data_IF_950747267283
#
_entry.id   IF_950747267283
#
_cell.length_a   1.000
_cell.length_b   1.000
_cell.length_c   1.000
_cell.angle_alpha   90.00
_cell.angle_beta   90.00
_cell.angle_gamma   90.00
#
_symmetry.space_group_name_H-M   'P 1'
#
loop_
_entity.id
_entity.type
_entity.pdbx_description
1 polymer ?
#
# COMPACT_ATOMS: atom_id res chain seq x y z
N UNK A 1 -10.05 13.09 0.17
CA UNK A 1 -9.25 11.53 -0.08
C UNK A 1 -9.97 10.29 -1.19
N UNK A 2 -10.85 9.97 -1.31
CA UNK A 2 -11.19 9.14 -2.31
C UNK A 2 -11.17 9.07 -3.52
N UNK A 3 -11.37 10.41 -4.29
CA UNK A 3 -10.55 11.14 -5.73
C UNK A 3 -8.84 10.84 -5.62
N UNK A 4 -8.19 10.61 -4.39
CA UNK A 4 -6.93 10.50 -4.64
C UNK A 4 -6.69 9.58 -4.69
N UNK A 5 -7.30 8.24 -3.84
CA UNK A 5 -6.77 6.96 -3.43
C UNK A 5 -7.58 6.18 -5.12
N UNK A 6 -8.33 7.38 -6.15
CA UNK A 6 -8.94 6.83 -7.47
C UNK A 6 -7.79 6.87 -8.42
N UNK A 7 -7.02 7.91 -8.24
CA UNK A 7 -5.42 8.22 -8.73
C UNK A 7 -3.94 7.46 -8.40
N UNK A 8 -4.38 6.28 -7.64
CA UNK A 8 -3.18 5.05 -7.18
C UNK A 8 -1.74 5.60 -7.51
N UNK A 9 -0.87 5.88 -6.74
CA UNK A 9 -0.21 6.33 -7.14
C UNK A 9 0.46 7.01 -8.11
N UNK A 10 0.54 8.12 -7.69
CA UNK A 10 1.36 9.47 -8.13
C UNK A 10 2.92 8.68 -7.95
N UNK A 11 3.68 7.89 -8.25
CA UNK A 11 4.58 7.85 -8.41
C UNK A 11 5.02 7.48 -9.92
N UNK A 12 6.19 8.54 -10.66
CA UNK A 12 7.06 8.68 -12.21
C UNK A 12 7.43 6.99 -12.17
N UNK A 13 7.89 6.63 -11.50
CA UNK A 13 8.78 5.17 -11.33
C UNK A 13 7.89 3.82 -10.80
N UNK A 14 7.13 3.79 -11.04
CA UNK A 14 6.35 2.60 -10.96
C UNK A 14 4.98 2.55 -11.94
N UNK A 15 5.05 1.31 -12.54
CA UNK A 15 3.71 0.74 -13.22
C UNK A 15 2.44 0.60 -12.26
N UNK A 16 1.27 1.76 -12.49
CA UNK A 16 0.57 0.81 -11.90
C UNK A 16 -0.57 1.40 -12.36
N UNK A 17 -1.62 0.47 -12.48
CA UNK A 17 -2.49 0.64 -13.22
C UNK A 17 -3.86 0.52 -12.36
N UNK A 18 -4.81 1.62 -12.06
CA UNK A 18 -6.45 1.93 -11.25
C UNK A 18 -7.34 1.38 -12.40
N UNK A 19 -8.68 0.43 -12.00
CA UNK A 19 -9.36 0.06 -12.55
C UNK A 19 -10.74 0.95 -11.86
N UNK A 20 -11.60 1.83 -12.06
CA UNK A 20 -12.80 2.32 -11.52
C UNK A 20 -13.41 0.99 -11.52
N UNK A 21 -14.31 -0.04 -10.40
CA UNK A 21 -15.20 -1.00 -10.95
C UNK A 21 -16.95 -0.68 -10.85
N UNK A 22 -16.77 0.53 -9.80
CA UNK A 22 -17.88 1.28 -9.65
C UNK A 22 -17.30 2.73 -8.48
N UNK A 23 -18.69 3.13 -8.46
CA UNK A 23 -18.24 4.71 -7.20
C UNK A 23 -17.64 4.40 -5.98
N UNK A 24 -17.89 3.11 -5.47
CA UNK A 24 -17.48 2.81 -4.59
C UNK A 24 -16.41 1.64 -4.34
N UNK A 25 -16.06 0.97 -5.34
CA UNK A 25 -14.97 0.30 -5.92
C UNK A 25 -13.75 0.15 -6.53
N UNK A 26 -12.85 1.06 -6.77
CA UNK A 26 -11.47 0.52 -7.41
C UNK A 26 -10.95 -0.73 -7.00
N UNK A 27 -10.33 -1.06 -8.18
CA UNK A 27 -9.28 -2.80 -8.15
C UNK A 27 -7.59 -1.29 -8.51
N UNK A 28 -6.67 -2.00 -8.03
CA UNK A 28 -5.89 -1.64 -8.81
C UNK A 28 -4.09 -2.93 -8.80
N UNK A 29 -3.44 -2.07 -9.92
CA UNK A 29 -2.20 -3.35 -10.17
C UNK A 29 -0.98 -2.29 -9.95
N UNK A 30 0.05 -2.97 -9.09
CA UNK A 30 1.24 -2.02 -9.09
C UNK A 30 2.42 -2.88 -9.22
N UNK A 31 3.24 -2.72 -9.93
CA UNK A 31 4.91 -3.29 -10.29
C UNK A 31 5.95 -2.40 -10.17
N UNK A 32 6.47 -2.67 -9.39
CA UNK A 32 7.74 -1.34 -8.66
C UNK A 32 9.17 -2.67 -8.13
N UNK A 33 9.86 -2.54 -8.23
CA UNK A 33 11.54 -2.97 -7.86
C UNK A 33 12.08 -1.71 -6.79
N UNK A 34 12.41 -2.40 -5.67
CA UNK A 34 13.06 -1.44 -4.64
C UNK A 34 14.35 -2.24 -4.51
N UNK A 35 15.65 -1.58 -4.25
CA UNK A 35 16.70 -1.96 -3.49
C UNK A 35 16.36 -2.29 -2.14
N UNK A 36 17.35 -3.49 -2.02
CA UNK A 36 17.54 -3.83 -0.21
C UNK A 36 18.78 -3.43 0.00
N UNK A 37 18.85 -2.80 1.55
CA UNK A 37 19.90 -2.26 2.37
C UNK A 37 21.28 -2.75 2.08
N UNK A 38 20.78 -4.77 2.03
CA UNK A 38 22.06 -5.20 1.96
C UNK A 38 22.76 -5.51 0.62
N UNK A 39 22.17 -4.64 -0.01
CA UNK A 39 22.55 -4.98 -1.61
C UNK A 39 21.23 -5.88 -2.00
N UNK A 40 20.85 -5.78 -3.96
CA UNK A 40 20.15 -6.24 -4.31
C UNK A 40 18.83 -6.11 -4.88
N UNK A 41 18.19 -6.47 -5.23
CA UNK A 41 16.68 -5.68 -5.27
C UNK A 41 15.57 -6.83 -4.87
N UNK A 42 14.65 -6.60 -4.69
CA UNK A 42 13.04 -6.98 -4.56
C UNK A 42 12.07 -6.62 -5.84
N UNK A 43 11.49 -7.15 -6.25
CA UNK A 43 10.77 -6.68 -7.56
C UNK A 43 9.33 -6.85 -6.56
N UNK A 44 8.20 -5.88 -6.88
CA UNK A 44 6.95 -5.83 -6.35
C UNK A 44 6.22 -6.25 -6.96
N UNK A 45 4.57 -7.41 -6.70
CA UNK A 45 3.67 -7.17 -7.65
C UNK A 45 2.99 -7.10 -7.03
N UNK A 46 1.72 -6.33 -6.84
CA UNK A 46 0.48 -5.58 -5.80
C UNK A 46 -0.40 -5.70 -6.50
N UNK A 47 -1.60 -6.77 -6.40
CA UNK A 47 -2.88 -6.43 -6.98
C UNK A 47 -3.87 -5.98 -5.60
N UNK A 48 -4.43 -5.08 -5.70
CA UNK A 48 -5.53 -4.33 -4.45
C UNK A 48 -6.84 -4.17 -4.67
N UNK A 49 -7.90 -4.62 -4.09
CA UNK A 49 -9.25 -3.98 -3.98
C UNK A 49 -9.36 -3.36 -2.98
N UNK A 50 -10.00 -2.22 -2.95
CA UNK A 50 -10.51 -1.09 -2.62
C UNK A 50 -12.33 -0.99 -2.41
N UNK A 51 -12.72 -1.35 -1.20
CA UNK A 51 -14.00 -0.61 -0.92
C UNK A 51 -14.67 0.29 -0.23
N UNK A 52 -15.12 1.46 -0.79
CA UNK A 52 -15.81 2.73 0.21
C UNK A 52 -16.67 2.78 0.77
N UNK A 53 -17.10 2.72 1.87
CA UNK A 53 -18.55 3.23 3.12
C UNK A 53 -18.31 4.31 2.96
N UNK A 54 -19.59 5.22 2.87
CA UNK A 54 -19.80 6.31 3.38
C UNK A 54 -20.19 6.18 4.08
N UNK A 55 -20.06 7.57 5.30
CA UNK A 55 -20.21 7.83 6.99
C UNK A 55 -20.28 8.90 7.14
N UNK A 56 -20.47 9.27 8.74
CA UNK A 56 -19.66 10.57 8.54
C UNK A 56 -18.36 10.82 8.38
N UNK A 57 -17.92 10.98 7.26
CA UNK A 57 -16.67 10.42 6.71
C UNK A 57 -16.30 9.52 5.37
N UNK A 58 -15.52 8.78 5.51
CA UNK A 58 -15.07 7.22 4.71
C UNK A 58 -14.60 5.98 5.44
N UNK A 59 -15.20 4.84 5.02
CA UNK A 59 -14.36 3.94 5.63
C UNK A 59 -14.09 3.11 4.11
N UNK A 60 -12.71 2.92 4.22
CA UNK A 60 -12.24 1.99 2.40
C UNK A 60 -11.50 0.93 3.16
N UNK A 61 -12.43 -0.24 3.03
CA UNK A 61 -11.57 -1.99 2.79
C UNK A 61 -10.31 -1.64 1.89
N UNK A 62 -9.54 -2.05 2.29
CA UNK A 62 -8.49 -2.71 1.44
C UNK A 62 -8.46 -4.24 1.86
N UNK A 63 -8.21 -5.16 0.68
CA UNK A 63 -8.00 -6.55 0.00
C UNK A 63 -6.45 -6.36 -0.83
N UNK A 64 -5.34 -7.04 -1.05
CA UNK A 64 -4.42 -7.36 -1.46
C UNK A 64 -3.69 -8.69 -1.75
N UNK A 65 -3.48 -8.97 -2.81
CA UNK A 65 -2.22 -9.97 -2.76
C UNK A 65 -1.05 -9.16 -3.90
N UNK A 66 0.13 -9.46 -2.70
CA UNK A 66 1.01 -8.95 -3.09
C UNK A 66 2.07 -10.21 -3.12
N UNK A 67 3.13 -10.24 -4.64
CA UNK A 67 3.96 -11.10 -4.83
C UNK A 67 5.26 -10.65 -4.86
N UNK A 68 6.43 -11.12 -3.85
CA UNK A 68 7.50 -10.78 -4.02
C UNK A 68 8.50 -11.13 -4.15
N UNK A 69 10.04 -10.81 -4.66
CA UNK A 69 10.76 -11.37 -5.54
C UNK A 69 12.05 -11.01 -5.23
N UNK A 70 12.40 -11.49 -4.41
CA UNK A 70 13.76 -10.75 -4.17
C UNK A 70 15.21 -11.61 -4.30
N UNK A 71 15.84 -10.62 -5.27
CA UNK A 71 17.02 -11.37 -5.39
C UNK A 71 18.41 -10.39 -4.59
N UNK A 72 18.51 -10.81 -3.58
CA UNK A 72 19.57 -10.79 -2.35
C UNK A 72 21.23 -10.82 -3.29
N UNK A 73 22.29 -10.02 -2.82
CA UNK A 73 23.77 -9.69 -3.63
C UNK A 73 24.53 -11.50 -2.68
N UNK A 74 23.71 -11.74 -1.86
CA UNK A 74 24.62 -12.59 -1.36
C UNK A 74 23.78 -14.10 -0.99
N UNK A 75 22.39 -14.40 -1.58
CA UNK A 75 22.10 -15.68 -1.29
C UNK A 75 21.53 -16.01 -2.40
N UNK A 76 20.68 -16.76 -2.23
CA UNK A 76 19.88 -17.25 -4.02
C UNK A 76 18.65 -16.26 -4.07
N UNK A 77 17.76 -16.33 -5.06
CA UNK A 77 16.71 -15.60 -5.58
C UNK A 77 15.70 -16.33 -4.76
N UNK A 78 14.86 -15.67 -4.11
CA UNK A 78 13.41 -16.27 -3.60
C UNK A 78 12.45 -15.61 -3.89
N UNK A 79 10.86 -15.63 -3.79
CA UNK A 79 9.62 -15.89 -4.27
C UNK A 79 8.71 -16.11 -2.88
N UNK A 80 7.65 -14.95 -2.47
CA UNK A 80 6.83 -15.54 -1.76
C UNK A 80 5.72 -14.41 -1.54
N UNK A 81 4.54 -15.67 -1.80
CA UNK A 81 2.89 -14.62 -1.79
C UNK A 81 2.48 -13.82 -0.21
N UNK A 82 1.97 -12.93 -0.30
CA UNK A 82 1.97 -12.28 0.70
C UNK A 82 0.06 -12.35 1.00
N UNK A 83 -1.14 -12.42 1.35
CA UNK A 83 -2.29 -11.31 1.15
C UNK A 83 -2.31 -10.51 2.45
N UNK A 84 -2.70 -8.93 2.03
CA UNK A 84 -3.08 -8.39 3.03
C UNK A 84 -4.34 -7.30 3.40
N UNK A 85 -5.27 -7.52 4.43
CA UNK A 85 -6.43 -6.93 4.32
C UNK A 85 -6.29 -6.10 5.36
N UNK A 86 -7.65 -5.00 5.66
CA UNK A 86 -7.69 -4.16 6.52
C UNK A 86 -8.81 -3.25 6.16
N UNK A 87 -8.49 -2.03 6.63
CA UNK A 87 -9.12 -1.03 6.54
C UNK A 87 -8.54 0.62 6.74
N UNK A 88 -8.99 1.43 6.08
CA UNK A 88 -8.15 2.99 6.33
C UNK A 88 -9.49 3.90 6.48
N UNK A 89 -9.49 4.65 7.46
CA UNK A 89 -10.96 5.63 8.12
C UNK A 89 -10.12 6.59 7.88
N UNK A 90 -10.86 7.78 7.10
CA UNK A 90 -11.18 8.89 7.38
C UNK A 90 -11.98 9.99 7.64
N UNK A 91 -11.75 10.29 8.61
CA UNK A 91 -13.02 10.77 9.92
C UNK A 91 -12.63 12.37 10.23
N UNK A 92 -14.08 13.39 9.77
CA UNK A 92 -13.58 14.67 10.18
C UNK A 92 -13.34 14.69 11.76
N UNK A 93 -12.93 15.70 11.69
CA UNK A 93 -12.64 16.08 13.93
C UNK A 93 -13.61 17.22 13.74
N UNK A 94 -14.61 16.41 14.73
CA UNK A 94 -15.55 17.75 15.02
C UNK A 94 -15.48 18.86 15.79
N UNK A 95 -14.25 18.91 16.53
CA UNK A 95 -13.79 20.45 17.11
C UNK A 95 -12.93 21.26 16.19
N UNK A 96 -12.46 20.60 14.58
CA UNK A 96 -11.53 21.40 14.40
C UNK A 96 -12.45 21.29 12.66
N UNK A 97 -12.82 22.50 12.06
CA UNK A 97 -13.72 22.54 10.78
C UNK A 97 -12.02 22.46 9.96
N UNK A 98 -12.21 21.33 8.63
CA UNK A 98 -11.15 21.36 7.65
C UNK A 98 -10.44 20.18 8.12
N UNK A 99 -9.90 19.77 9.72
CA UNK A 99 -9.23 18.70 10.06
C UNK A 99 -10.00 17.31 9.63
N UNK A 100 -9.07 16.40 9.06
CA UNK A 100 -9.84 14.71 9.31
C UNK A 100 -8.64 14.26 9.75
N UNK A 101 -9.20 12.73 10.35
CA UNK A 101 -8.11 12.23 10.91
C UNK A 101 -8.15 10.91 10.16
N UNK A 102 -6.45 10.50 9.71
CA UNK A 102 -6.60 9.45 9.01
C UNK A 102 -6.01 8.06 9.80
N UNK A 103 -6.95 6.77 10.06
CA UNK A 103 -6.37 5.58 10.72
C UNK A 103 -6.48 4.35 9.75
N UNK A 104 -5.29 4.04 9.69
CA UNK A 104 -5.13 2.62 9.13
C UNK A 104 -4.35 1.76 9.55
N UNK A 105 -5.49 0.58 9.62
CA UNK A 105 -5.16 -0.88 9.83
C UNK A 105 -4.77 -1.71 8.91
N UNK A 106 -3.72 -2.22 8.75
CA UNK A 106 -3.45 -3.51 7.46
C UNK A 106 -2.80 -4.69 8.59
N UNK A 107 -3.46 -5.85 8.23
CA UNK A 107 -3.01 -6.97 8.73
C UNK A 107 -2.53 -7.77 7.25
N UNK A 108 -1.10 -7.74 7.64
CA UNK A 108 -0.44 -9.24 6.30
C UNK A 108 -0.49 -10.62 6.88
N UNK A 109 -0.77 -11.30 6.12
CA UNK A 109 -0.93 -12.53 6.35
C UNK A 109 0.16 -13.23 5.26
N UNK A 110 1.27 -13.95 5.66
CA UNK A 110 1.92 -14.86 4.78
C UNK A 110 0.87 -15.85 4.70
N UNK A 111 1.35 -16.18 2.96
CA UNK A 111 0.88 -17.34 2.46
C UNK A 111 1.85 -18.76 3.52
N UNK A 112 1.70 -19.39 3.71
CA UNK A 112 2.40 -20.75 3.95
C UNK A 112 2.82 -21.28 2.81
N UNK A 113 4.05 -21.22 2.10
CA UNK A 113 4.03 -21.96 1.02
C UNK A 113 5.41 -21.93 0.68
N UNK A 114 6.15 -23.47 0.82
CA UNK A 114 7.13 -23.65 -0.21
C UNK A 114 8.85 -23.68 0.38
N UNK A 115 8.74 -22.97 1.14
CA UNK A 115 10.43 -23.08 1.54
C UNK A 115 10.48 -23.91 2.41
N UNK A 116 11.08 -25.34 1.77
CA UNK A 116 11.92 -26.09 3.27
C UNK A 116 11.98 -26.04 4.83
N UNK A 117 12.44 -24.83 4.56
CA UNK A 117 13.00 -24.26 5.95
C UNK A 117 11.99 -22.97 6.55
N UNK A 118 11.18 -22.98 7.47
CA UNK A 118 10.42 -22.21 8.74
C UNK A 118 11.51 -21.18 8.80
N UNK A 119 12.73 -20.88 9.15
CA UNK A 119 13.85 -20.14 9.23
C UNK A 119 14.04 -19.23 8.22
N UNK A 120 14.24 -19.60 7.20
CA UNK A 120 14.35 -18.84 5.66
C UNK A 120 13.16 -17.84 5.07
N UNK A 121 11.78 -18.64 5.91
CA UNK A 121 10.43 -17.46 5.33
C UNK A 121 10.55 -16.61 6.59
N UNK A 122 11.02 -16.73 7.47
CA UNK A 122 10.76 -15.80 9.02
C UNK A 122 12.08 -14.32 8.32
N UNK A 123 13.17 -15.03 7.73
CA UNK A 123 13.81 -13.66 7.71
C UNK A 123 13.77 -13.10 6.39
N UNK A 124 13.48 -13.68 5.63
CA UNK A 124 12.53 -13.04 3.88
C UNK A 124 11.29 -11.83 4.60
N UNK A 125 10.88 -12.49 5.57
CA UNK A 125 9.47 -11.63 6.34
C UNK A 125 10.21 -10.52 6.92
N UNK A 126 10.92 -10.73 7.65
CA UNK A 126 11.62 -9.78 8.93
C UNK A 126 12.28 -8.91 8.03
N UNK A 127 13.30 -8.69 6.84
CA UNK A 127 13.88 -8.26 6.89
C UNK A 127 13.80 -7.69 5.31
N UNK A 128 12.60 -8.15 4.54
CA UNK A 128 12.68 -7.64 2.92
C UNK A 128 11.36 -7.12 3.22
N UNK A 129 10.24 -8.27 3.38
CA UNK A 129 8.95 -8.07 3.35
C UNK A 129 7.84 -6.65 3.86
N UNK A 130 8.67 -6.92 5.82
CA UNK A 130 8.05 -5.90 6.63
C UNK A 130 8.92 -4.27 6.05
N UNK A 131 9.60 -3.96 6.16
CA UNK A 131 10.62 -3.00 6.04
C UNK A 131 9.73 -2.54 4.38
N UNK A 132 9.73 -3.15 3.92
CA UNK A 132 9.39 -2.88 1.96
C UNK A 132 8.02 -2.43 1.75
N UNK A 133 7.31 -2.90 2.86
CA UNK A 133 5.46 -2.61 3.37
C UNK A 133 5.46 -1.47 3.68
N UNK A 134 6.31 -1.16 4.63
CA UNK A 134 6.33 0.06 5.75
C UNK A 134 6.97 1.23 4.88
N UNK A 135 7.49 0.97 3.84
CA UNK A 135 7.89 1.95 2.98
C UNK A 135 7.37 2.40 2.16
N UNK A 136 6.56 1.52 1.68
CA UNK A 136 5.44 1.28 0.74
C UNK A 136 4.10 2.38 1.53
N UNK A 137 3.46 1.67 2.21
CA UNK A 137 2.79 2.55 3.60
C UNK A 137 2.94 4.21 3.67
N UNK A 138 4.39 4.30 4.07
CA UNK A 138 4.85 6.05 4.42
C UNK A 138 4.71 6.56 2.57
N UNK A 139 4.91 6.39 1.54
CA UNK A 139 4.78 6.72 0.48
C UNK A 139 4.00 7.21 0.08
N UNK A 140 2.84 6.05 0.46
CA UNK A 140 0.94 6.60 0.33
C UNK A 140 0.48 7.53 1.46
N UNK A 141 1.12 7.77 2.32
CA UNK A 141 0.42 8.91 3.58
C UNK A 141 1.07 9.88 3.11
N UNK A 142 2.30 9.88 2.35
CA UNK A 142 2.86 11.52 2.37
C UNK A 142 2.39 11.85 1.01
N UNK A 143 2.11 11.09 0.07
CA UNK A 143 1.11 11.49 -1.35
C UNK A 143 0.37 12.06 -1.10
N UNK A 144 -1.30 11.19 0.04
CA UNK A 144 -2.06 11.70 0.20
C UNK A 144 -2.04 13.10 1.07
N UNK A 145 -1.26 13.23 1.68
CA UNK A 145 -0.42 14.72 2.85
C UNK A 145 -0.34 15.68 1.59
N UNK A 146 0.28 15.03 0.83
CA UNK A 146 0.73 16.74 -0.70
C UNK A 146 -0.20 17.10 -1.49
N UNK A 147 -0.90 15.64 -1.84
CA UNK A 147 -2.43 16.27 -2.43
C UNK A 147 -3.38 16.90 -1.80
N UNK A 148 -3.48 16.62 -0.23
CA UNK A 148 -4.44 17.38 0.21
C UNK A 148 -4.05 18.73 0.26
N UNK A 149 -2.83 18.59 0.55
CA UNK A 149 -2.03 20.50 1.18
C UNK A 149 -2.37 21.03 -0.39
N UNK A 150 -2.38 20.08 -1.33
CA UNK A 150 -2.07 21.42 -2.81
C UNK A 150 -3.98 21.43 -3.44
N UNK A 151 -4.97 20.57 -3.10
CA UNK A 151 -6.37 20.96 -2.63
C UNK A 151 -6.32 22.04 -2.05
N UNK A 152 -5.68 21.92 -1.10
CA UNK A 152 -6.45 23.09 -0.33
C UNK A 152 -5.76 24.45 -0.42
N UNK A 153 -4.62 24.98 -1.20
CA UNK A 153 -4.15 25.93 -1.84
C UNK A 153 -4.87 26.31 -3.37
N UNK A 154 -5.60 25.75 -3.90
CA UNK A 154 -6.29 25.49 -5.00
C UNK A 154 -7.57 25.87 -4.69
N UNK A 155 -8.52 25.88 -3.74
CA UNK A 155 -9.62 26.93 -3.58
C UNK A 155 -9.63 28.43 -3.66
N UNK A 156 -10.29 28.85 -4.35
CA UNK A 156 -9.99 30.45 -4.12
C UNK A 156 -11.73 30.57 -3.18
N UNK A 157 -10.44 31.71 -2.25
CA UNK A 157 -11.14 32.54 -1.50
C UNK A 157 -12.64 33.14 -1.75
#
# INVERSE_FOLDING_TARGET
MWEVMKFGVISNECCACVFIRSEDMVASQGCFTQPLENGGSVKIRSQCLMKRIVVQGSIVFVESITEWVARPSCSAEWSHVTRDYGWVTVLSVASMPGMCQLQTVIRLQSSESMMNDPASSLLGLSDVIIPALRMVLRSRYQLVDKALLDSSRAAPL
#
